data_IF_500089591715
#
_entry.id   IF_500089591715
#
_cell.length_a   1.000
_cell.length_b   1.000
_cell.length_c   1.000
_cell.angle_alpha   90.00
_cell.angle_beta   90.00
_cell.angle_gamma   90.00
#
_symmetry.space_group_name_H-M   'P 1'
#
loop_
_entity.id
_entity.type
_entity.pdbx_description
1 polymer ?
#
# COMPACT_ATOMS: atom_id res chain seq x y z
N UNK A 1 6.68 -25.08 -25.85
CA UNK A 1 7.37 -23.85 -25.83
C UNK A 1 6.79 -22.99 -24.60
N UNK A 2 7.68 -22.29 -24.10
CA UNK A 2 7.50 -21.28 -23.46
C UNK A 2 7.50 -20.04 -23.50
N UNK A 3 6.09 -19.34 -22.82
CA UNK A 3 5.88 -17.33 -23.14
C UNK A 3 5.83 -17.17 -22.14
N UNK A 4 6.22 -15.77 -21.92
CA UNK A 4 6.14 -15.07 -20.37
C UNK A 4 5.21 -13.57 -21.30
N UNK A 5 4.86 -13.15 -19.87
CA UNK A 5 3.83 -11.70 -20.48
C UNK A 5 4.29 -11.30 -19.10
N UNK A 6 4.82 -10.49 -19.25
CA UNK A 6 4.57 -8.64 -18.09
C UNK A 6 3.26 -8.22 -17.28
N UNK A 7 3.56 -8.43 -16.36
CA UNK A 7 2.44 -7.95 -15.35
C UNK A 7 2.75 -7.03 -14.19
N UNK A 8 2.40 -5.73 -14.47
CA UNK A 8 2.74 -4.59 -13.56
C UNK A 8 2.11 -4.75 -12.22
N UNK A 9 2.04 -4.85 -11.10
CA UNK A 9 1.55 -4.64 -9.70
C UNK A 9 1.90 -3.38 -9.05
N UNK A 10 1.11 -2.69 -8.33
CA UNK A 10 1.48 -1.17 -7.57
C UNK A 10 0.97 -2.05 -5.96
N UNK A 11 2.24 -1.75 -5.43
CA UNK A 11 2.46 -1.99 -4.01
C UNK A 11 2.29 -0.89 -3.10
N UNK A 12 1.38 -0.99 -2.26
CA UNK A 12 1.23 0.03 -0.86
C UNK A 12 1.88 0.17 0.26
N UNK A 13 3.19 0.92 0.52
CA UNK A 13 3.80 0.54 1.68
C UNK A 13 3.29 1.87 2.82
N UNK A 14 3.71 0.98 4.43
CA UNK A 14 3.41 2.24 5.16
C UNK A 14 4.83 2.10 5.60
N UNK A 15 5.84 2.92 5.50
CA UNK A 15 6.78 3.67 6.37
C UNK A 15 6.71 4.09 7.79
N UNK A 16 7.16 3.95 8.38
CA UNK A 16 7.32 4.29 10.06
C UNK A 16 8.18 3.85 10.89
N UNK A 17 8.46 4.99 12.11
CA UNK A 17 9.55 4.41 13.16
C UNK A 17 10.93 5.84 12.46
N UNK A 18 11.84 5.53 13.52
CA UNK A 18 13.06 6.11 13.25
C UNK A 18 14.04 5.66 13.51
N UNK A 19 15.34 5.57 12.95
CA UNK A 19 16.53 4.89 13.17
C UNK A 19 15.90 2.94 13.13
N UNK A 20 16.63 2.70 14.37
CA UNK A 20 16.25 1.30 14.52
C UNK A 20 15.05 0.77 14.73
N UNK A 21 14.32 1.54 14.99
CA UNK A 21 12.86 1.40 15.11
C UNK A 21 11.93 1.08 13.37
N UNK A 22 13.01 1.86 12.43
CA UNK A 22 12.33 1.83 11.11
C UNK A 22 11.64 0.64 10.43
N UNK A 23 10.06 1.11 10.06
CA UNK A 23 9.83 -0.57 9.40
C UNK A 23 9.44 -0.05 8.26
N UNK A 24 9.17 -0.73 7.15
CA UNK A 24 8.48 -0.48 5.48
C UNK A 24 7.69 -1.60 5.64
N UNK A 25 6.81 -1.39 5.21
CA UNK A 25 5.51 -3.34 5.48
C UNK A 25 4.56 -2.71 4.08
N UNK A 26 4.83 -3.56 3.48
CA UNK A 26 3.87 -3.95 2.61
C UNK A 26 2.65 -4.01 3.17
N UNK A 27 1.63 -3.38 2.10
CA UNK A 27 0.06 -3.58 3.44
C UNK A 27 -0.66 -3.78 1.97
N UNK A 28 -1.08 -3.58 1.08
CA UNK A 28 -2.40 -3.78 0.30
C UNK A 28 -1.34 -3.75 -1.20
N UNK A 29 -2.06 -4.60 -2.27
CA UNK A 29 -1.58 -4.81 -3.65
C UNK A 29 -2.85 -4.24 -4.56
N UNK A 30 -2.75 -3.28 -5.42
CA UNK A 30 -3.01 -2.58 -6.29
C UNK A 30 -3.08 -3.12 -8.37
N UNK A 31 -4.14 -3.30 -9.17
CA UNK A 31 -3.70 -3.61 -10.25
C UNK A 31 -3.68 -2.61 -11.02
N UNK A 32 -4.08 -1.11 -10.38
CA UNK A 32 -3.89 0.31 -11.03
C UNK A 32 -3.01 1.09 -10.44
N UNK A 33 -2.92 2.29 -11.01
CA UNK A 33 -1.62 3.30 -10.40
C UNK A 33 -3.03 4.01 -9.51
N UNK A 34 -4.24 4.70 -10.41
CA UNK A 34 -5.04 4.84 -10.20
C UNK A 34 -5.61 4.45 -8.11
N UNK A 35 -5.19 3.32 -8.68
CA UNK A 35 -6.00 2.66 -7.28
C UNK A 35 -4.65 2.86 -6.23
N UNK A 36 -4.33 2.61 -6.68
CA UNK A 36 -2.46 2.42 -5.82
C UNK A 36 -2.87 4.33 -5.22
N UNK A 37 -2.98 5.18 -6.19
CA UNK A 37 -2.77 6.64 -5.63
C UNK A 37 -4.08 7.01 -4.77
N UNK A 38 -5.16 6.45 -5.10
CA UNK A 38 -6.52 6.85 -3.58
C UNK A 38 -6.07 6.41 -2.63
N UNK A 39 -5.35 4.96 -2.84
CA UNK A 39 -5.43 4.47 -1.36
C UNK A 39 -4.36 4.78 -0.64
N UNK A 40 -3.51 5.30 -1.26
CA UNK A 40 -2.10 5.73 -0.71
C UNK A 40 -3.34 7.31 -0.25
N UNK A 41 -3.17 8.04 -1.02
CA UNK A 41 -3.98 9.59 -0.27
C UNK A 41 -4.97 9.43 1.08
N UNK A 42 -6.11 8.30 0.41
CA UNK A 42 -6.90 7.84 1.78
C UNK A 42 -6.21 7.86 2.86
N UNK A 43 -5.65 6.95 3.09
CA UNK A 43 -4.63 6.35 4.09
C UNK A 43 -3.65 7.83 4.74
N UNK A 44 -3.19 8.33 4.07
CA UNK A 44 -2.82 9.25 4.43
C UNK A 44 -3.07 10.56 5.12
N UNK A 45 -4.49 11.22 4.35
CA UNK A 45 -4.92 12.06 4.61
C UNK A 45 -5.83 11.89 6.16
N UNK A 46 -6.27 10.07 6.29
CA UNK A 46 -6.53 10.02 7.78
C UNK A 46 -5.80 9.86 8.73
N UNK A 47 -4.64 9.74 8.70
CA UNK A 47 -3.18 9.98 9.34
C UNK A 47 -2.88 11.17 9.96
N UNK A 48 -3.02 12.20 8.87
CA UNK A 48 -2.76 13.45 8.95
C UNK A 48 -4.18 14.24 9.97
N UNK A 49 -5.29 13.69 10.12
CA UNK A 49 -6.51 13.66 10.18
C UNK A 49 -6.40 13.33 12.23
N UNK A 50 -5.44 13.13 11.99
CA UNK A 50 -4.79 12.51 13.59
C UNK A 50 -5.75 11.05 13.96
N UNK A 51 -5.19 10.13 12.72
CA UNK A 51 -6.13 8.98 13.06
C UNK A 51 -7.39 8.80 13.05
N UNK A 52 -8.30 9.80 12.60
CA UNK A 52 -9.83 9.66 12.26
C UNK A 52 -10.01 8.51 11.68
N UNK A 53 -10.08 7.32 11.96
CA UNK A 53 -10.51 5.67 11.26
C UNK A 53 -11.59 6.33 10.20
N UNK A 54 -12.94 6.99 10.68
CA UNK A 54 -13.87 6.80 10.27
C UNK A 54 -14.41 8.25 9.07
N UNK A 55 -12.76 8.60 8.86
CA UNK A 55 -12.69 9.08 7.88
C UNK A 55 -12.06 8.32 6.37
N UNK A 56 -11.94 7.08 6.65
CA UNK A 56 -11.54 6.50 5.46
C UNK A 56 -13.14 5.50 5.50
N UNK A 57 -13.49 5.47 4.21
CA UNK A 57 -14.82 5.44 3.31
C UNK A 57 -14.71 3.83 3.21
N UNK A 58 -13.72 3.17 2.77
CA UNK A 58 -13.67 1.58 2.83
C UNK A 58 -13.47 0.95 3.94
N UNK A 59 -14.03 0.10 4.11
CA UNK A 59 -14.58 -0.98 5.63
C UNK A 59 -12.27 -1.39 5.30
N UNK A 60 -12.20 -2.35 3.71
CA UNK A 60 -10.68 -2.77 4.02
C UNK A 60 -9.38 -1.92 4.42
N UNK A 61 -9.49 -0.59 3.90
CA UNK A 61 -8.66 0.13 4.51
C UNK A 61 -8.83 0.75 5.62
N UNK A 62 -10.16 1.10 6.35
CA UNK A 62 -9.87 0.96 7.81
C UNK A 62 -9.54 -0.44 8.82
N UNK A 63 -9.67 -1.20 8.00
CA UNK A 63 -9.29 -2.82 8.90
C UNK A 63 -7.98 -2.50 8.81
N UNK A 64 -6.95 -1.91 7.68
CA UNK A 64 -5.63 -2.19 7.82
C UNK A 64 -5.17 -1.22 7.88
N UNK A 65 -5.98 0.24 8.26
CA UNK A 65 -5.35 0.95 9.27
C UNK A 65 -4.85 0.57 10.58
N UNK A 66 -6.12 0.08 10.88
CA UNK A 66 -6.38 -0.54 12.69
C UNK A 66 -5.28 -2.02 13.27
N UNK A 67 -5.18 -2.45 11.61
CA UNK A 67 -3.96 -3.28 12.05
C UNK A 67 -2.58 -3.18 12.12
N UNK A 68 -1.76 -2.03 11.42
CA UNK A 68 -1.14 -1.77 11.56
C UNK A 68 -0.72 -0.55 11.86
N UNK A 69 -1.78 -0.24 12.96
CA UNK A 69 -1.10 1.37 13.60
C UNK A 69 -0.28 1.91 13.38
N UNK A 70 -0.61 2.87 12.70
CA UNK A 70 0.78 3.65 11.96
C UNK A 70 0.70 4.93 13.13
N UNK A 71 1.87 5.03 13.47
CA UNK A 71 2.27 6.71 13.85
C UNK A 71 1.86 7.47 13.71
N UNK A 72 2.71 8.76 14.12
CA UNK A 72 2.21 10.27 13.19
C UNK A 72 2.95 10.49 12.30
N UNK A 73 4.54 10.00 12.39
CA UNK A 73 5.40 10.26 11.79
C UNK A 73 5.50 8.88 10.35
N UNK A 74 4.48 7.98 10.18
CA UNK A 74 4.19 7.05 9.37
C UNK A 74 3.59 7.84 7.87
N UNK A 75 4.40 7.25 6.79
CA UNK A 75 4.08 7.84 5.32
C UNK A 75 3.42 6.12 4.49
N UNK A 76 2.29 6.35 4.25
CA UNK A 76 1.89 6.00 3.20
C UNK A 76 2.84 6.11 1.58
N UNK A 77 3.07 5.42 0.66
CA UNK A 77 3.92 5.51 -0.45
C UNK A 77 3.18 3.95 -1.20
N UNK A 78 3.43 3.99 -2.44
CA UNK A 78 3.45 3.03 -3.05
C UNK A 78 4.33 2.77 -4.26
N UNK A 79 4.57 1.60 -4.81
CA UNK A 79 5.66 1.50 -5.96
C UNK A 79 5.28 0.36 -6.97
N UNK A 80 5.41 0.70 -8.13
CA UNK A 80 5.15 -0.07 -9.31
C UNK A 80 6.30 -1.40 -9.29
N UNK A 81 5.76 -2.84 -9.09
CA UNK A 81 6.66 -3.81 -9.32
C UNK A 81 5.99 -4.35 -10.56
N UNK A 82 7.12 -5.00 -11.70
CA UNK A 82 6.90 -5.59 -12.75
C UNK A 82 7.50 -6.51 -12.52
N UNK A 83 6.73 -8.10 -12.90
CA UNK A 83 6.96 -9.09 -12.67
C UNK A 83 6.70 -9.48 -14.07
N UNK A 84 7.25 -11.22 -14.61
CA UNK A 84 7.19 -12.03 -15.81
C UNK A 84 6.85 -13.37 -14.87
N UNK A 85 5.72 -13.58 -15.90
CA UNK A 85 5.21 -14.82 -15.34
C UNK A 85 5.51 -15.97 -16.79
N UNK A 86 6.02 -16.72 -16.90
CA UNK A 86 6.16 -18.48 -17.52
C UNK A 86 5.26 -19.41 -17.87
N UNK A 87 4.60 -19.17 -19.07
CA UNK A 87 3.24 -20.36 -18.90
C UNK A 87 4.19 -21.57 -19.97
N UNK A 88 4.03 -22.75 -20.25
CA UNK A 88 4.05 -23.66 -20.85
C UNK A 88 2.92 -23.44 -21.71
N UNK A 89 2.97 -23.74 -23.09
CA UNK A 89 2.00 -24.43 -23.50
C UNK A 89 1.56 -26.04 -24.20
#
# INVERSE_FOLDING_TARGET
MLTYKNKSTFIVFMSDGEYDDFRRIPICLCDTFEEANKVTKELNDALELLNLVEHIESEVLKDLFEEYAPSRGAIFSWEMISTVSFKED
#
